data_IF_510073451047
#
_entry.id   IF_510073451047
#
_cell.length_a   1.000
_cell.length_b   1.000
_cell.length_c   1.000
_cell.angle_alpha   90.00
_cell.angle_beta   90.00
_cell.angle_gamma   90.00
#
_symmetry.space_group_name_H-M   'P 1'
#
loop_
_entity.id
_entity.type
_entity.pdbx_description
1 polymer ?
#
# COMPACT_ATOMS: atom_id res chain seq x y z
N UNK A 1 2.45 -22.27 -1.44
CA UNK A 1 3.54 -21.13 -2.32
C UNK A 1 4.52 -20.84 -2.74
N UNK A 2 5.68 -21.28 -1.61
CA UNK A 2 7.42 -21.00 -1.82
C UNK A 2 7.39 -22.00 -3.38
N UNK A 3 6.68 -23.89 -3.08
CA UNK A 3 6.68 -24.24 -4.41
C UNK A 3 6.51 -24.09 -5.45
N UNK A 4 5.08 -23.74 -5.42
CA UNK A 4 4.83 -22.92 -6.81
C UNK A 4 5.14 -21.83 -7.62
N UNK A 5 5.90 -20.45 -6.47
CA UNK A 5 6.38 -19.52 -7.07
C UNK A 5 7.79 -19.89 -7.56
N UNK A 6 8.59 -20.88 -6.93
CA UNK A 6 9.52 -21.50 -7.42
C UNK A 6 9.16 -22.72 -9.22
N UNK A 7 8.48 -23.20 -8.95
CA UNK A 7 7.92 -23.50 -10.38
C UNK A 7 7.52 -22.82 -11.35
N UNK A 8 6.87 -21.56 -10.54
CA UNK A 8 6.81 -20.50 -11.75
C UNK A 8 7.85 -19.96 -12.67
N UNK A 9 9.00 -19.64 -11.65
CA UNK A 9 10.13 -19.60 -11.96
C UNK A 9 11.02 -19.87 -12.96
N UNK A 10 10.65 -21.41 -12.92
CA UNK A 10 11.19 -23.12 -13.87
C UNK A 10 10.30 -22.55 -15.15
N UNK A 11 9.40 -22.35 -15.43
CA UNK A 11 8.34 -22.55 -16.09
C UNK A 11 8.97 -21.41 -17.33
N UNK A 12 9.03 -20.01 -16.20
CA UNK A 12 8.75 -18.82 -16.70
C UNK A 12 9.55 -17.88 -16.71
N UNK A 13 10.86 -18.55 -17.11
CA UNK A 13 12.72 -17.90 -17.13
C UNK A 13 12.87 -16.53 -17.46
N UNK A 14 11.83 -15.97 -18.32
CA UNK A 14 11.84 -14.88 -18.26
C UNK A 14 11.44 -13.66 -17.99
N UNK A 15 10.59 -13.67 -17.10
CA UNK A 15 9.52 -13.39 -16.04
C UNK A 15 10.57 -13.22 -14.67
N UNK A 16 10.78 -11.74 -14.20
CA UNK A 16 11.08 -11.87 -12.75
C UNK A 16 9.92 -11.81 -12.02
N UNK A 17 9.56 -13.16 -11.72
CA UNK A 17 9.15 -13.36 -10.34
C UNK A 17 9.54 -13.56 -8.71
N UNK A 18 8.89 -12.56 -7.64
CA UNK A 18 8.77 -12.32 -6.73
C UNK A 18 8.18 -13.32 -5.76
N UNK A 19 8.95 -13.41 -4.71
CA UNK A 19 8.05 -13.62 -3.66
C UNK A 19 7.64 -13.11 -2.86
N UNK A 20 6.09 -12.38 -2.33
CA UNK A 20 5.85 -11.34 -1.42
C UNK A 20 5.15 -11.97 -0.28
N UNK A 21 4.86 -10.90 0.39
CA UNK A 21 3.70 -11.06 1.35
C UNK A 21 3.14 -9.57 1.77
N UNK A 22 1.54 -9.72 1.88
CA UNK A 22 0.85 -8.29 2.19
C UNK A 22 0.53 -9.21 3.74
N UNK A 23 1.14 -8.36 5.00
CA UNK A 23 0.44 -8.82 5.98
C UNK A 23 -0.26 -7.03 6.61
N UNK A 24 -1.58 -7.36 7.50
CA UNK A 24 -2.10 -7.11 8.31
C UNK A 24 -1.49 -6.28 9.60
N UNK A 25 -1.36 -5.08 9.69
CA UNK A 25 -0.48 -4.43 11.18
C UNK A 25 -1.50 -4.81 12.16
N UNK A 26 -1.38 -5.90 12.91
CA UNK A 26 -1.88 -5.67 14.76
C UNK A 26 -0.42 -5.65 15.49
N UNK A 27 -0.98 -4.75 16.63
CA UNK A 27 0.21 -4.24 17.50
C UNK A 27 0.50 -5.46 18.45
N UNK A 28 0.02 -6.26 19.03
CA UNK A 28 -0.13 -7.39 19.65
C UNK A 28 0.33 -8.11 18.84
N UNK A 29 0.25 -8.40 17.17
CA UNK A 29 0.52 -9.40 16.56
C UNK A 29 2.66 -9.09 15.43
N UNK A 30 3.29 -7.76 16.41
CA UNK A 30 4.63 -8.06 16.15
C UNK A 30 5.43 -9.06 16.39
N UNK A 31 5.42 -9.39 17.25
CA UNK A 31 6.05 -10.85 18.07
C UNK A 31 6.05 -11.83 16.75
N UNK A 32 4.74 -12.29 16.89
CA UNK A 32 4.29 -13.27 15.74
C UNK A 32 5.00 -13.19 14.49
N UNK A 33 4.55 -11.67 14.08
CA UNK A 33 4.68 -11.58 12.49
C UNK A 33 6.59 -11.86 12.39
N UNK A 34 7.20 -11.41 13.23
CA UNK A 34 8.49 -11.11 13.04
C UNK A 34 9.34 -12.53 13.67
N UNK A 35 8.56 -13.79 14.26
CA UNK A 35 9.13 -14.85 14.23
C UNK A 35 8.72 -15.47 12.78
N UNK A 36 6.97 -15.19 12.28
CA UNK A 36 6.73 -15.73 10.87
C UNK A 36 7.90 -15.38 9.96
N UNK A 37 8.15 -14.07 9.95
CA UNK A 37 9.25 -13.84 8.63
C UNK A 37 10.52 -14.60 9.17
N UNK A 38 11.05 -15.12 10.22
CA UNK A 38 12.25 -15.54 10.48
C UNK A 38 12.32 -16.61 9.56
N UNK A 39 13.88 -16.72 9.43
CA UNK A 39 14.21 -17.44 7.91
C UNK A 39 13.76 -17.80 6.75
N UNK A 40 12.45 -17.01 6.34
CA UNK A 40 11.93 -16.96 5.00
C UNK A 40 12.38 -16.18 4.53
N UNK A 41 12.97 -16.44 3.36
CA UNK A 41 13.67 -15.30 1.92
C UNK A 41 12.52 -14.64 1.33
N UNK A 42 11.79 -13.72 1.91
CA UNK A 42 10.79 -12.99 0.94
C UNK A 42 11.25 -11.95 0.26
N UNK A 43 11.21 -11.92 -0.95
CA UNK A 43 11.55 -10.57 -1.63
C UNK A 43 11.16 -9.37 -1.55
N UNK A 44 9.68 -9.18 -0.86
CA UNK A 44 9.55 -7.82 -0.54
C UNK A 44 8.41 -8.10 0.49
N UNK A 45 8.10 -7.52 1.96
CA UNK A 45 7.28 -7.33 2.76
C UNK A 45 6.04 -6.35 2.46
N UNK A 46 4.91 -6.30 2.49
CA UNK A 46 3.74 -5.18 2.59
C UNK A 46 3.30 -5.41 3.69
N UNK A 47 3.02 -3.93 4.09
CA UNK A 47 2.24 -3.70 5.61
C UNK A 47 1.13 -2.98 5.54
N UNK A 48 -0.22 -3.69 5.93
CA UNK A 48 -1.36 -3.01 5.43
C UNK A 48 -1.53 -2.75 6.73
N UNK A 49 -2.91 -1.88 6.75
CA UNK A 49 -4.11 -1.73 8.13
C UNK A 49 -5.20 -1.77 7.16
N UNK A 50 -5.36 -3.56 7.57
CA UNK A 50 -7.08 -3.52 7.15
C UNK A 50 -8.48 -4.12 8.66
N UNK A 51 -7.73 -3.84 9.56
CA UNK A 51 -8.18 -4.08 11.28
C UNK A 51 -7.96 -3.21 11.72
N UNK A 52 -9.20 -2.60 12.35
CA UNK A 52 -9.49 -1.64 13.69
C UNK A 52 -9.81 -1.98 14.79
N UNK A 53 -9.62 -1.89 15.62
CA UNK A 53 -10.11 -2.00 17.31
C UNK A 53 -9.35 -3.39 17.64
N UNK A 54 -8.31 -3.66 17.46
CA UNK A 54 -7.43 -4.88 17.85
C UNK A 54 -8.16 -6.07 16.97
N UNK A 55 -8.44 -5.96 16.19
CA UNK A 55 -9.05 -6.96 15.33
C UNK A 55 -10.68 -7.24 15.16
N UNK A 56 -11.08 -5.89 15.53
CA UNK A 56 -12.57 -6.61 15.84
C UNK A 56 -13.52 -5.73 14.59
N UNK A 57 -12.96 -4.65 13.66
CA UNK A 57 -13.77 -3.92 12.84
C UNK A 57 -12.80 -4.26 11.50
N UNK A 58 -13.08 -4.71 10.30
CA UNK A 58 -12.47 -4.85 9.14
C UNK A 58 -12.92 -3.95 8.25
N UNK A 59 -12.45 -3.11 7.82
CA UNK A 59 -12.41 -1.92 7.31
C UNK A 59 -11.96 -2.56 5.60
N UNK A 60 -11.69 -3.08 5.41
CA UNK A 60 -11.38 -4.09 3.79
C UNK A 60 -12.70 -4.95 3.39
N UNK A 61 -13.64 -5.00 3.79
CA UNK A 61 -14.99 -5.27 3.47
C UNK A 61 -16.36 -4.53 3.85
N UNK A 62 -17.42 -4.57 3.37
CA UNK A 62 -17.98 -3.64 2.96
C UNK A 62 -18.89 -3.87 4.45
N UNK A 63 -19.63 -4.73 4.20
CA UNK A 63 -20.30 -4.40 6.27
C UNK A 63 -19.80 -4.14 7.40
N UNK A 64 -18.43 -4.73 7.44
CA UNK A 64 -17.99 -5.01 8.41
C UNK A 64 -17.60 -3.08 8.59
N UNK A 65 -17.07 -2.83 7.47
CA UNK A 65 -16.72 -1.21 7.14
C UNK A 65 -18.12 -0.50 7.54
N UNK A 66 -18.91 -0.62 7.44
CA UNK A 66 -19.85 0.03 7.01
C UNK A 66 -20.37 -0.21 9.10
N UNK A 67 -20.36 -0.97 9.49
CA UNK A 67 -20.80 -1.33 10.83
C UNK A 67 -19.92 -0.18 11.38
N UNK A 68 -18.38 -0.20 11.60
CA UNK A 68 -17.79 0.29 11.78
C UNK A 68 -17.82 1.82 11.66
N UNK A 69 -18.24 2.46 10.86
CA UNK A 69 -18.75 3.76 10.87
C UNK A 69 -19.89 4.38 10.95
N UNK A 70 -21.03 3.06 11.14
CA UNK A 70 -22.19 3.64 12.12
C UNK A 70 -22.43 3.83 13.44
N UNK A 71 -20.97 2.82 13.86
CA UNK A 71 -21.19 3.61 15.44
C UNK A 71 -20.51 4.79 16.11
N UNK A 72 -19.37 4.97 15.01
CA UNK A 72 -18.45 6.50 15.33
C UNK A 72 -18.95 7.69 14.76
N UNK A 73 -18.39 9.22 14.47
CA UNK A 73 -17.95 10.11 13.53
C UNK A 73 -17.06 9.63 12.79
N UNK A 74 -16.99 9.95 11.53
CA UNK A 74 -15.98 9.80 10.17
C UNK A 74 -14.59 10.24 10.74
N UNK A 75 -14.49 11.85 11.61
CA UNK A 75 -13.15 12.01 11.97
C UNK A 75 -12.53 11.10 12.52
N UNK A 76 -13.26 10.53 13.67
CA UNK A 76 -12.55 9.37 14.62
C UNK A 76 -12.23 8.29 13.84
N UNK A 77 -13.09 7.52 12.89
CA UNK A 77 -13.03 6.86 11.92
C UNK A 77 -11.53 6.60 11.45
N UNK A 78 -11.46 8.17 11.09
CA UNK A 78 -10.23 8.03 10.02
C UNK A 78 -8.80 8.11 11.29
N UNK A 79 -9.08 9.19 12.48
CA UNK A 79 -8.07 8.98 13.36
C UNK A 79 -7.30 7.89 13.47
N UNK A 80 -8.11 6.94 14.27
CA UNK A 80 -7.66 6.01 14.32
C UNK A 80 -6.84 4.65 13.80
N UNK A 81 -7.76 5.03 12.08
CA UNK A 81 -6.58 4.30 11.41
C UNK A 81 -5.45 4.91 11.03
N UNK A 82 -5.31 6.06 11.09
CA UNK A 82 -4.33 7.21 10.64
C UNK A 82 -3.20 6.94 11.52
N UNK A 83 -3.40 6.75 13.19
CA UNK A 83 -3.13 6.05 14.19
C UNK A 83 -1.97 4.96 13.94
N UNK A 84 -2.31 3.88 13.50
CA UNK A 84 -2.30 2.09 13.31
C UNK A 84 -1.80 2.30 12.35
N UNK A 85 -1.52 3.25 11.33
CA UNK A 85 -1.09 3.36 10.08
C UNK A 85 0.40 4.00 10.75
N UNK A 86 0.01 4.97 11.55
CA UNK A 86 1.59 5.34 12.24
C UNK A 86 2.20 4.49 13.05
N UNK A 87 1.38 3.65 13.75
CA UNK A 87 2.42 2.36 14.39
C UNK A 87 3.20 1.67 13.50
N UNK A 88 1.95 0.84 12.45
CA UNK A 88 2.73 0.36 11.76
C UNK A 88 4.20 0.69 10.94
N UNK A 89 4.08 1.90 10.58
CA UNK A 89 5.48 2.29 10.18
C UNK A 89 6.41 2.47 11.41
N UNK A 90 6.38 2.80 12.08
CA UNK A 90 7.40 3.16 13.45
C UNK A 90 7.53 1.29 14.01
N UNK A 91 6.76 0.36 13.49
CA UNK A 91 7.44 -0.84 13.85
C UNK A 91 8.78 -1.43 12.86
N UNK A 92 9.17 -0.72 11.86
CA UNK A 92 10.29 -1.22 11.65
C UNK A 92 9.97 -2.49 11.23
N UNK A 93 9.27 -3.24 10.89
CA UNK A 93 9.05 -4.20 9.84
C UNK A 93 8.82 -4.56 8.64
N UNK A 94 8.33 -3.17 7.90
CA UNK A 94 7.71 -3.99 6.57
C UNK A 94 8.97 -2.83 5.72
N UNK A 95 8.60 -3.71 4.23
CA UNK A 95 9.50 -3.07 3.52
C UNK A 95 8.84 -1.70 2.31
N UNK A 96 7.59 -1.67 2.53
CA UNK A 96 7.02 -0.65 2.04
C UNK A 96 5.36 -0.78 2.56
N UNK A 97 4.52 0.62 2.58
CA UNK A 97 2.86 0.83 3.46
C UNK A 97 1.86 0.37 1.75
N UNK A 98 0.79 -0.77 2.28
CA UNK A 98 0.11 -1.09 1.22
C UNK A 98 -0.64 0.41 1.42
N UNK A 99 -1.47 0.96 0.20
CA UNK A 99 -2.75 1.47 -0.20
C UNK A 99 -3.28 2.49 1.40
N UNK A 100 -2.35 3.49 1.63
CA UNK A 100 -2.30 4.19 2.61
C UNK A 100 -3.27 4.61 2.82
N UNK A 101 -4.87 4.91 1.86
CA UNK A 101 -5.70 5.26 2.61
C UNK A 101 -7.44 4.58 2.30
N UNK A 102 -6.66 2.87 2.46
CA UNK A 102 -7.78 2.03 1.74
C UNK A 102 -9.21 1.82 2.25
N UNK A 103 -9.02 2.49 3.62
CA UNK A 103 -10.47 2.98 4.06
C UNK A 103 -11.24 3.85 3.67
N UNK A 104 -10.96 4.67 2.64
CA UNK A 104 -11.74 4.98 1.39
C UNK A 104 -12.93 3.82 0.81
N UNK A 105 -12.34 3.06 0.53
CA UNK A 105 -12.50 1.59 -0.06
C UNK A 105 -13.98 1.79 -0.32
N UNK A 106 -14.71 1.46 0.73
CA UNK A 106 -16.13 1.59 1.32
C UNK A 106 -16.49 2.84 1.93
N UNK A 107 -15.62 3.55 2.55
CA UNK A 107 -16.24 4.62 3.46
C UNK A 107 -16.17 5.90 2.92
N UNK A 108 -16.48 6.31 1.07
CA UNK A 108 -16.96 7.01 0.17
C UNK A 108 -18.61 6.93 0.50
N UNK A 109 -18.95 5.69 1.15
CA UNK A 109 -20.05 5.77 0.90
C UNK A 109 -21.35 6.01 2.17
N UNK A 110 -20.37 5.58 2.98
CA UNK A 110 -21.03 6.79 4.23
C UNK A 110 -20.55 7.87 4.84
N UNK A 111 -19.21 8.27 4.28
CA UNK A 111 -18.62 9.54 4.63
C UNK A 111 -18.40 10.19 3.08
N UNK A 112 -19.41 10.68 2.76
CA UNK A 112 -19.04 11.12 1.58
C UNK A 112 -17.84 12.53 0.84
N UNK A 113 -18.00 12.95 2.58
CA UNK A 113 -17.28 14.62 2.25
C UNK A 113 -15.98 14.08 2.87
N UNK A 114 -15.32 13.06 2.43
CA UNK A 114 -13.65 12.47 2.82
C UNK A 114 -13.26 13.65 2.42
N UNK A 115 -12.41 14.85 2.78
CA UNK A 115 -10.77 15.35 2.85
C UNK A 115 -9.47 14.85 3.95
N UNK A 116 -8.92 14.56 3.43
CA UNK A 116 -7.18 14.69 3.98
C UNK A 116 -6.92 15.75 4.87
N UNK A 117 -7.10 16.99 4.70
CA UNK A 117 -6.25 18.09 5.35
C UNK A 117 -6.79 17.99 6.37
N UNK A 118 -7.96 17.36 7.43
CA UNK A 118 -8.05 17.46 8.97
C UNK A 118 -6.64 16.68 9.09
N UNK A 119 -6.33 15.72 8.78
CA UNK A 119 -5.36 14.80 9.21
C UNK A 119 -4.21 15.04 9.06
N UNK A 120 -3.93 16.35 8.12
CA UNK A 120 -2.49 16.70 7.74
C UNK A 120 -1.51 16.66 8.57
N UNK A 121 -1.63 16.82 10.31
CA UNK A 121 -0.45 16.44 11.22
C UNK A 121 -0.01 15.10 11.45
N UNK A 122 -1.29 14.17 11.00
CA UNK A 122 -1.18 12.39 11.37
C UNK A 122 0.21 12.13 9.97
N UNK A 123 -0.82 12.58 8.88
CA UNK A 123 -0.04 11.85 7.59
C UNK A 123 1.47 12.43 7.39
N UNK A 124 1.16 13.36 7.96
CA UNK A 124 2.98 14.06 7.72
C UNK A 124 4.04 13.51 8.70
N UNK A 125 3.58 13.03 9.43
CA UNK A 125 4.01 11.82 10.67
C UNK A 125 4.22 10.90 10.48
N UNK A 126 3.37 10.12 9.34
CA UNK A 126 3.21 8.63 8.51
C UNK A 126 4.56 9.06 7.43
N UNK A 127 4.49 9.92 6.87
CA UNK A 127 5.69 9.99 5.96
C UNK A 127 6.74 10.49 6.17
N UNK A 128 7.18 11.23 7.34
CA UNK A 128 8.40 11.50 7.41
C UNK A 128 9.03 10.13 8.69
N UNK A 129 8.29 9.17 9.00
CA UNK A 129 8.70 7.97 9.73
C UNK A 129 8.64 6.79 8.52
N UNK A 130 8.19 6.85 7.17
CA UNK A 130 8.41 6.33 6.20
C UNK A 130 9.54 6.73 5.33
N UNK A 131 9.89 8.08 6.04
CA UNK A 131 11.34 8.32 4.89
C UNK A 131 12.26 8.16 5.72
N UNK A 132 12.01 8.44 7.22
CA UNK A 132 13.14 7.90 7.63
C UNK A 132 13.66 6.62 8.04
N UNK A 133 12.59 5.96 7.81
CA UNK A 133 12.88 4.10 7.38
C UNK A 133 13.63 3.46 6.33
N UNK A 134 12.97 4.61 5.22
CA UNK A 134 13.50 3.68 4.07
C UNK A 134 12.51 2.80 3.74
N UNK A 135 11.38 3.24 4.15
CA UNK A 135 9.82 2.68 3.50
C UNK A 135 9.67 2.70 2.30
N UNK A 136 8.86 2.19 1.30
CA UNK A 136 8.21 2.50 0.20
C UNK A 136 6.82 2.86 0.44
N UNK A 137 6.66 3.79 -0.43
CA UNK A 137 5.31 3.93 -0.54
C UNK A 137 4.49 3.47 -1.73
N UNK A 138 3.26 2.18 -1.32
CA UNK A 138 2.78 1.69 -2.64
C UNK A 138 1.67 2.98 -3.49
N UNK A 139 1.75 2.85 -5.06
CA UNK A 139 0.60 3.40 -5.55
C UNK A 139 -0.12 2.46 -5.97
N UNK A 140 -1.39 1.82 -5.14
CA UNK A 140 -2.25 1.18 -5.61
C UNK A 140 -2.69 1.34 -6.52
N UNK A 141 -3.08 0.66 -7.26
CA UNK A 141 -3.76 0.72 -8.69
C UNK A 141 -5.33 0.01 -8.93
N UNK A 142 -5.89 -0.46 -7.74
CA UNK A 142 -7.02 -0.81 -7.32
C UNK A 142 -8.12 0.03 -7.30
N UNK A 143 -7.99 1.15 -6.54
CA UNK A 143 -8.93 2.40 -6.21
C UNK A 143 -9.23 2.83 -7.55
N UNK A 144 -8.90 2.97 -8.50
CA UNK A 144 -9.78 3.28 -9.66
C UNK A 144 -10.49 2.06 -10.13
N UNK A 145 -10.84 0.76 -9.56
CA UNK A 145 -11.52 -0.10 -9.82
C UNK A 145 -12.90 -0.62 -8.87
N UNK A 146 -12.65 0.46 -7.99
CA UNK A 146 -13.33 0.45 -6.61
C UNK A 146 -13.99 1.81 -6.65
N UNK A 147 -14.76 2.84 -5.77
CA UNK A 147 -16.07 3.50 -5.62
C UNK A 147 -15.31 4.53 -5.30
N UNK A 148 -14.55 5.00 -4.49
CA UNK A 148 -13.31 6.19 -5.11
C UNK A 148 -12.72 6.58 -6.42
N UNK A 149 -12.79 5.60 -6.81
CA UNK A 149 -12.70 5.97 -8.87
C UNK A 149 -11.12 6.31 -8.86
N UNK A 150 -9.99 6.57 -7.86
CA UNK A 150 -8.89 7.09 -7.66
C UNK A 150 -7.81 6.25 -6.71
N UNK A 151 -6.52 6.17 -7.06
CA UNK A 151 -6.08 5.57 -6.58
C UNK A 151 -5.36 5.27 -4.98
N UNK A 152 -4.99 4.34 -4.47
CA UNK A 152 -4.64 4.52 -2.85
C UNK A 152 -3.34 4.54 -2.89
N UNK A 153 -2.30 5.30 -2.40
CA UNK A 153 -3.00 6.55 -2.05
C UNK A 153 -3.87 7.94 -3.11
N UNK A 154 -5.06 8.61 -2.96
CA UNK A 154 -5.14 9.44 -3.85
C UNK A 154 -4.04 10.42 -4.42
N UNK A 155 -4.01 11.02 -5.54
CA UNK A 155 -2.78 11.60 -6.06
C UNK A 155 -2.18 12.53 -5.37
N UNK A 156 -2.88 13.24 -4.58
CA UNK A 156 -2.69 14.54 -3.72
C UNK A 156 -1.72 13.93 -2.53
N UNK A 157 -2.22 12.87 -2.07
CA UNK A 157 -1.36 12.29 -0.99
C UNK A 157 -0.13 11.40 -0.92
N UNK A 158 0.05 11.00 -2.44
CA UNK A 158 1.44 10.87 -3.02
C UNK A 158 1.83 12.19 -3.45
N UNK A 159 1.54 13.50 -3.96
CA UNK A 159 2.03 14.47 -3.67
C UNK A 159 2.67 15.28 -2.74
N UNK A 160 1.80 15.67 -1.40
CA UNK A 160 2.67 15.51 -0.20
C UNK A 160 3.72 14.69 0.38
N UNK A 161 3.30 13.31 0.15
CA UNK A 161 4.96 12.39 0.12
C UNK A 161 6.22 13.21 -0.54
N UNK A 162 5.56 13.54 -1.59
CA UNK A 162 6.92 13.92 -2.48
C UNK A 162 7.54 15.15 -2.07
N UNK A 163 6.35 16.14 -1.63
CA UNK A 163 6.89 17.49 -1.10
C UNK A 163 7.56 17.23 0.38
N UNK A 164 7.48 15.96 1.18
CA UNK A 164 8.34 16.27 2.46
C UNK A 164 9.33 15.41 2.12
N UNK A 165 9.72 15.34 0.79
CA UNK A 165 10.66 14.53 0.45
C UNK A 165 10.76 13.15 0.14
N UNK A 166 9.49 12.19 0.24
CA UNK A 166 9.64 11.34 -0.36
C UNK A 166 10.17 10.62 -1.13
N UNK A 167 10.96 9.95 -1.61
CA UNK A 167 11.41 9.18 -3.22
C UNK A 167 11.35 7.95 -3.42
N UNK A 168 10.27 6.93 -2.68
CA UNK A 168 10.06 5.39 -2.88
C UNK A 168 8.96 5.16 -2.80
N UNK A 169 8.74 4.86 -4.27
CA UNK A 169 7.23 4.67 -4.31
C UNK A 169 7.77 3.23 -5.32
N UNK A 170 6.53 2.13 -4.81
CA UNK A 170 6.07 0.83 -5.79
C UNK A 170 4.92 1.02 -6.36
N UNK A 171 4.40 0.28 -6.95
CA UNK A 171 3.45 0.30 -8.16
C UNK A 171 2.76 -1.08 -7.54
N UNK A 172 1.57 -1.43 -7.44
CA UNK A 172 1.06 -2.74 -7.01
C UNK A 172 -0.87 -2.60 -7.79
N UNK A 173 -1.10 -3.42 -8.49
CA UNK A 173 -2.63 -3.94 -8.69
C UNK A 173 -3.66 -4.27 -7.95
N UNK A 174 -3.01 -5.04 -6.97
CA UNK A 174 -4.34 -5.78 -5.96
C UNK A 174 -5.03 -6.73 -6.56
N UNK A 175 -4.23 -7.47 -7.43
CA UNK A 175 -5.01 -8.35 -8.48
C UNK A 175 -4.90 -9.82 -7.79
N UNK A 176 -6.48 -9.55 -7.60
CA UNK A 176 -6.78 -11.00 -6.93
C UNK A 176 -8.16 -11.92 -8.09
N UNK A 177 -7.88 -11.34 -9.44
CA UNK A 177 -8.33 -11.74 -10.60
C UNK A 177 -7.08 -11.42 -11.58
N UNK A 178 -6.86 -12.73 -12.30
CA UNK A 178 -6.40 -12.37 -13.28
C UNK A 178 -6.14 -11.43 -14.77
N UNK A 179 -7.66 -11.02 -15.17
CA UNK A 179 -7.95 -9.80 -15.83
C UNK A 179 -7.66 -8.58 -15.22
N UNK A 180 -7.28 -8.88 -13.68
CA UNK A 180 -7.02 -7.20 -13.14
C UNK A 180 -5.11 -7.06 -12.54
N UNK A 181 -4.95 -7.93 -13.11
CA UNK A 181 -3.00 -8.28 -13.52
C UNK A 181 -2.21 -7.21 -14.09
N UNK A 182 -2.07 -6.09 -13.05
CA UNK A 182 -0.85 -5.15 -13.77
C UNK A 182 -2.16 -3.87 -14.26
N UNK A 183 -3.78 -4.07 -14.19
CA UNK A 183 -4.73 -3.15 -14.43
C UNK A 183 -3.79 -1.59 -13.96
N UNK A 184 -4.18 -0.75 -14.75
CA UNK A 184 -3.47 0.65 -14.40
C UNK A 184 -2.09 0.61 -13.95
N UNK A 185 -1.44 -0.33 -13.94
CA UNK A 185 -0.05 0.19 -13.44
C UNK A 185 0.76 1.09 -14.16
N UNK A 186 0.28 1.17 -15.63
CA UNK A 186 0.76 2.04 -16.52
C UNK A 186 0.65 3.54 -16.35
N UNK A 187 -0.55 3.85 -15.83
CA UNK A 187 -1.51 4.94 -15.83
C UNK A 187 -0.69 5.49 -14.09
N UNK A 188 -0.33 4.41 -13.34
CA UNK A 188 0.16 4.63 -11.93
C UNK A 188 2.03 5.32 -12.19
N UNK A 189 2.23 4.68 -13.30
CA UNK A 189 3.93 4.94 -13.66
C UNK A 189 3.53 6.42 -14.04
N UNK A 190 3.01 7.08 -14.81
CA UNK A 190 2.82 8.30 -15.34
C UNK A 190 1.95 9.19 -14.44
N UNK A 191 1.25 9.08 -13.29
CA UNK A 191 1.14 10.07 -12.29
C UNK A 191 2.23 9.94 -11.13
N UNK A 192 2.90 8.60 -10.88
CA UNK A 192 4.42 8.46 -10.30
C UNK A 192 5.22 9.95 -11.24
N UNK A 193 5.98 9.98 -12.49
CA UNK A 193 6.19 10.65 -13.18
C UNK A 193 6.15 12.09 -13.29
N UNK A 194 4.80 12.09 -13.35
CA UNK A 194 3.66 13.98 -13.42
C UNK A 194 4.17 14.36 -11.66
N UNK A 195 4.33 13.48 -11.08
CA UNK A 195 4.38 14.28 -9.29
C UNK A 195 6.20 14.31 -9.00
N UNK A 196 6.68 14.22 -10.18
CA UNK A 196 8.50 14.37 -10.24
C UNK A 196 9.42 13.29 -9.88
N UNK A 197 8.44 12.05 -9.58
CA UNK A 197 9.44 10.12 -9.52
C UNK A 197 10.38 9.96 -11.07
N UNK A 198 11.37 10.01 -10.55
CA UNK A 198 11.91 9.79 -11.85
C UNK A 198 12.20 8.21 -12.07
N UNK A 199 12.27 7.25 -10.77
CA UNK A 199 12.57 5.97 -10.39
C UNK A 199 11.04 5.52 -9.89
N UNK A 200 10.84 4.33 -9.91
CA UNK A 200 10.17 3.44 -8.51
C UNK A 200 11.30 2.48 -8.03
N UNK A 201 10.34 2.18 -7.04
CA UNK A 201 11.05 1.00 -6.48
C UNK A 201 10.20 -0.72 -6.64
N UNK A 202 11.19 -1.67 -6.68
CA UNK A 202 10.66 -3.21 -5.95
C UNK A 202 11.97 -3.47 -5.77
N UNK A 203 11.73 -4.90 -5.30
CA UNK A 203 12.47 -5.78 -3.96
C UNK A 203 12.89 -6.40 -4.59
N UNK A 204 14.32 -7.19 -3.92
CA UNK A 204 14.89 -8.84 -3.98
C UNK A 204 15.45 -9.15 -2.73
N UNK A 205 15.04 -10.08 -2.05
CA UNK A 205 15.28 -10.51 -0.74
C UNK A 205 15.43 -9.32 0.51
N UNK A 206 14.02 -8.34 -0.13
CA UNK A 206 14.10 -7.38 0.87
C UNK A 206 15.23 -5.86 0.70
N UNK A 207 16.08 -6.16 0.01
CA UNK A 207 16.71 -5.27 -0.50
C UNK A 207 16.35 -4.09 -1.81
N UNK A 208 16.02 -3.01 -1.76
CA UNK A 208 15.81 -2.27 -2.13
C UNK A 208 16.56 -1.82 -3.88
N UNK A 209 15.64 -2.15 -4.91
CA UNK A 209 16.06 -2.07 -6.39
C UNK A 209 15.36 -0.88 -6.83
N UNK A 210 15.79 -0.02 -7.29
CA UNK A 210 15.47 1.63 -7.87
C UNK A 210 15.50 0.73 -9.76
N UNK A 211 14.01 1.22 -10.51
CA UNK A 211 13.68 1.38 -11.89
C UNK A 211 13.27 2.21 -12.58
N UNK A 212 14.25 2.90 -13.30
CA UNK A 212 13.72 4.06 -13.95
C UNK A 212 12.59 3.94 -14.69
N UNK A 213 11.57 5.49 -14.70
CA UNK A 213 10.62 5.37 -15.33
C UNK A 213 11.09 5.62 -16.56
N UNK A 214 11.07 4.74 -18.05
CA UNK A 214 11.50 4.71 -18.92
C UNK A 214 10.05 5.16 -19.80
N UNK A 215 10.35 5.71 -21.38
CA UNK A 215 9.00 6.31 -22.10
C UNK A 215 8.85 4.38 -22.64
N UNK A 216 9.70 3.53 -22.49
CA UNK A 216 8.88 1.98 -23.65
C UNK A 216 7.89 1.85 -22.94
N UNK A 217 8.45 1.70 -21.29
CA UNK A 217 7.72 0.54 -20.41
C UNK A 217 5.78 1.34 -20.39
N UNK A 218 5.69 2.43 -20.85
CA UNK A 218 4.14 3.09 -20.57
C UNK A 218 3.34 2.15 -21.57
N UNK A 219 3.68 1.56 -22.72
CA UNK A 219 3.36 1.58 -24.15
C UNK A 219 2.85 -0.10 -23.93
N UNK A 220 3.66 -0.83 -23.29
CA UNK A 220 3.60 -2.55 -23.16
C UNK A 220 2.35 -2.72 -21.71
N UNK A 221 2.05 -1.67 -21.27
CA UNK A 221 1.40 -1.77 -19.91
C UNK A 221 -0.34 -1.06 -20.66
N UNK A 222 -0.41 -0.56 -21.41
CA UNK A 222 -1.74 0.19 -22.47
C UNK A 222 -2.48 -0.98 -23.01
#
# INVERSE_FOLDING_TARGET
YRAEIAEARREFPELKIRMGVEATFLPSDKKVFMEYLDGKEYDYVLGAVHLLENGAANISEEEPCREYFSRKDAEQCYAEFFELTLELVKSGIFDALAHLDIINRFAVNYAPNWEWRPYYGMLRRIFEGMIKRQMALEINTSGWRQAPGRPFPETELVRLYRELGGKMVCIGSDAHRLEHLGCGCGRALELARELGFSQVVTFERRNMIWITIGEERLKILS
#
